data_IF_997725796254
#
_entry.id   IF_997725796254
#
_cell.length_a   1.000
_cell.length_b   1.000
_cell.length_c   1.000
_cell.angle_alpha   90.00
_cell.angle_beta   90.00
_cell.angle_gamma   90.00
#
_symmetry.space_group_name_H-M   'P 1'
#
loop_
_entity.id
_entity.type
_entity.pdbx_description
1 polymer ?
#
# COMPACT_ATOMS: atom_id res chain seq x y z
N UNK A 1 10.86 28.07 -12.13
CA UNK A 1 10.89 26.94 -13.27
C UNK A 1 10.61 25.89 -12.57
N UNK A 2 8.94 25.65 -13.48
CA UNK A 2 8.23 24.33 -13.26
C UNK A 2 9.03 23.25 -13.84
N UNK A 3 10.45 22.33 -13.46
CA UNK A 3 10.65 21.11 -13.95
C UNK A 3 9.39 20.38 -14.08
N UNK A 4 9.50 20.35 -15.45
CA UNK A 4 8.29 18.97 -16.03
C UNK A 4 9.13 17.76 -15.72
N UNK A 5 8.24 17.18 -14.49
CA UNK A 5 9.04 15.74 -13.90
C UNK A 5 8.40 14.52 -14.98
N UNK A 6 9.79 14.24 -15.86
CA UNK A 6 9.38 12.90 -16.75
C UNK A 6 8.97 12.08 -16.02
N UNK A 7 7.44 11.94 -16.44
CA UNK A 7 7.14 10.32 -15.54
C UNK A 7 6.89 8.90 -16.31
N UNK A 8 9.05 8.70 -15.03
CA UNK A 8 9.27 7.02 -15.67
C UNK A 8 8.51 6.31 -15.22
N UNK A 9 8.16 5.17 -16.06
CA UNK A 9 7.54 3.72 -16.00
C UNK A 9 8.01 2.86 -16.37
N UNK A 10 8.38 1.99 -15.49
CA UNK A 10 8.69 0.38 -15.66
C UNK A 10 8.03 -0.56 -15.67
N UNK A 11 8.54 -1.33 -16.78
CA UNK A 11 6.87 -2.39 -17.18
C UNK A 11 8.05 -3.89 -16.78
N UNK A 12 7.64 -4.91 -16.36
CA UNK A 12 8.06 -6.45 -17.04
C UNK A 12 6.66 -7.28 -16.95
N UNK A 13 7.06 -8.12 -17.53
CA UNK A 13 5.92 -9.25 -18.12
C UNK A 13 6.76 -10.16 -18.13
N UNK A 14 5.21 -11.35 -17.87
CA UNK A 14 5.54 -13.15 -17.86
C UNK A 14 4.40 -13.66 -18.61
N UNK A 15 4.04 -15.04 -18.75
CA UNK A 15 3.20 -15.66 -19.61
C UNK A 15 1.70 -14.93 -18.92
N UNK A 16 1.22 -14.54 -17.30
CA UNK A 16 0.07 -14.56 -17.41
C UNK A 16 0.29 -13.09 -16.63
N UNK A 17 1.09 -11.96 -16.16
CA UNK A 17 0.61 -10.94 -15.84
C UNK A 17 1.54 -9.53 -16.51
N UNK A 18 1.30 -8.87 -16.74
CA UNK A 18 2.10 -7.78 -17.06
C UNK A 18 1.51 -6.75 -15.95
N UNK A 19 2.80 -5.74 -15.34
CA UNK A 19 3.09 -5.22 -14.53
C UNK A 19 3.50 -3.93 -14.72
N UNK A 20 3.37 -2.29 -13.97
CA UNK A 20 3.67 -1.47 -14.45
C UNK A 20 4.33 -0.82 -12.72
N UNK A 21 5.30 0.15 -12.65
CA UNK A 21 5.69 0.78 -11.55
C UNK A 21 6.27 2.08 -12.27
N UNK A 22 5.45 3.09 -11.51
CA UNK A 22 5.87 4.33 -12.06
C UNK A 22 7.33 4.60 -10.54
N UNK A 23 8.14 5.20 -11.24
CA UNK A 23 9.35 5.63 -10.22
C UNK A 23 9.37 6.66 -9.20
N UNK A 24 8.33 6.98 -9.35
CA UNK A 24 8.10 8.07 -8.42
C UNK A 24 8.08 7.51 -7.47
N UNK A 25 7.94 7.05 -6.05
CA UNK A 25 7.94 6.71 -4.82
C UNK A 25 7.59 5.22 -5.38
N UNK A 26 8.20 4.62 -6.46
CA UNK A 26 8.52 2.73 -6.95
C UNK A 26 7.04 2.73 -6.77
N UNK A 27 5.82 3.46 -7.30
CA UNK A 27 4.47 3.35 -7.11
C UNK A 27 3.57 2.11 -8.53
N UNK A 28 3.58 1.09 -7.84
CA UNK A 28 3.19 0.13 -8.65
C UNK A 28 1.69 0.72 -9.24
N UNK A 29 1.93 1.02 -10.82
CA UNK A 29 0.22 1.47 -11.46
C UNK A 29 -0.68 0.82 -12.19
N UNK A 30 0.01 -0.50 -12.56
CA UNK A 30 -1.06 -1.17 -13.28
C UNK A 30 -0.90 -2.79 -12.83
N UNK A 31 -1.44 -3.62 -13.23
CA UNK A 31 -1.55 -5.17 -13.26
C UNK A 31 -2.91 -5.52 -13.93
N UNK A 32 -2.04 -6.28 -15.41
CA UNK A 32 -2.64 -6.41 -16.04
C UNK A 32 -2.75 -8.00 -16.24
N UNK A 33 -3.65 -8.72 -16.08
CA UNK A 33 -3.77 -10.19 -16.67
C UNK A 33 -4.32 -10.16 -18.15
N UNK A 34 -2.97 -11.08 -18.57
CA UNK A 34 -3.07 -11.20 -20.11
C UNK A 34 -3.89 -12.40 -20.70
N UNK A 35 -4.45 -13.10 -19.86
CA UNK A 35 -5.60 -14.03 -20.18
C UNK A 35 -6.76 -13.77 -20.10
N UNK A 36 -7.27 -12.36 -19.37
CA UNK A 36 -8.56 -11.30 -19.56
C UNK A 36 -8.31 -10.21 -19.92
N UNK A 37 -7.26 -9.73 -20.24
CA UNK A 37 -7.16 -8.54 -20.63
C UNK A 37 -7.61 -7.59 -19.68
N UNK A 38 -7.89 -7.30 -18.28
CA UNK A 38 -7.84 -6.80 -17.40
C UNK A 38 -6.95 -6.01 -16.38
N UNK A 39 -7.34 -4.64 -16.25
CA UNK A 39 -6.80 -4.10 -14.90
C UNK A 39 -7.28 -4.19 -13.95
N UNK A 40 -6.54 -4.61 -12.75
CA UNK A 40 -6.31 -5.15 -11.56
C UNK A 40 -6.18 -3.45 -10.05
N UNK A 41 -5.20 -2.48 -10.78
CA UNK A 41 -4.81 -1.86 -10.05
C UNK A 41 -5.84 -0.78 -10.36
N UNK A 42 -6.53 0.07 -9.63
CA UNK A 42 -7.25 1.29 -9.95
C UNK A 42 -6.44 2.73 -10.31
N UNK A 43 -7.03 3.10 -11.00
CA UNK A 43 -6.49 3.86 -12.66
C UNK A 43 -6.49 5.53 -11.32
N UNK A 44 -6.47 6.07 -10.66
CA UNK A 44 -5.91 7.18 -9.91
C UNK A 44 -6.57 8.23 -10.25
N UNK A 45 -8.07 8.06 -10.49
CA UNK A 45 -8.85 9.06 -10.80
C UNK A 45 -9.29 10.34 -9.87
N UNK A 46 -8.65 11.25 -10.20
CA UNK A 46 -8.21 12.58 -8.94
C UNK A 46 -9.27 13.30 -8.47
N UNK A 47 -10.31 12.78 -9.00
CA UNK A 47 -11.78 12.77 -8.28
C UNK A 47 -12.06 12.22 -7.37
N UNK A 48 -12.03 11.14 -6.93
CA UNK A 48 -12.39 10.04 -6.01
C UNK A 48 -10.79 10.11 -5.44
N UNK A 49 -9.82 9.14 -6.05
CA UNK A 49 -8.13 9.37 -4.96
C UNK A 49 -7.16 9.30 -6.24
N UNK A 50 -6.31 9.62 -6.00
CA UNK A 50 -5.21 10.58 -7.57
C UNK A 50 -3.99 9.61 -7.37
N UNK A 51 -4.01 8.64 -6.76
CA UNK A 51 -3.13 7.27 -6.82
C UNK A 51 -3.41 5.65 -6.73
N UNK A 52 -2.47 5.12 -6.88
CA UNK A 52 -2.30 3.32 -7.61
C UNK A 52 -2.31 2.82 -6.11
N UNK A 53 -1.16 2.54 -5.83
CA UNK A 53 -0.58 1.79 -4.61
C UNK A 53 0.77 2.21 -4.08
N UNK A 54 0.54 3.52 -3.67
CA UNK A 54 1.50 4.21 -2.56
C UNK A 54 2.27 2.88 -2.05
N UNK A 55 3.39 3.11 -1.61
CA UNK A 55 4.56 2.85 -0.02
C UNK A 55 4.52 3.64 0.38
N UNK A 56 4.49 3.25 1.88
CA UNK A 56 4.38 4.25 2.94
C UNK A 56 5.49 3.84 4.04
N UNK A 57 6.62 4.42 3.79
CA UNK A 57 7.58 4.98 4.44
C UNK A 57 8.42 6.54 5.07
N UNK A 58 8.69 6.30 6.28
CA UNK A 58 8.64 5.55 7.58
C UNK A 58 7.60 6.16 8.33
N UNK A 59 6.37 6.24 7.99
CA UNK A 59 5.65 6.64 8.74
C UNK A 59 3.92 5.99 7.90
N UNK A 60 3.06 5.66 8.94
CA UNK A 60 2.00 5.53 8.24
C UNK A 60 0.94 5.97 8.88
N UNK A 61 -0.20 6.59 7.74
CA UNK A 61 -1.11 7.37 8.80
C UNK A 61 -0.40 8.90 8.87
N UNK A 62 -0.79 9.23 10.04
CA UNK A 62 -0.87 10.94 10.33
C UNK A 62 0.17 10.90 11.81
N UNK A 63 0.96 12.12 12.03
CA UNK A 63 1.38 11.77 13.03
C UNK A 63 0.52 13.23 14.06
N UNK A 64 0.56 13.01 15.20
CA UNK A 64 -0.18 14.57 15.98
C UNK A 64 1.14 15.06 16.04
N UNK A 65 0.39 16.54 15.42
CA UNK A 65 0.81 18.27 14.83
C UNK A 65 1.52 17.93 13.55
N UNK A 66 1.88 16.55 12.87
CA UNK A 66 2.78 16.14 12.07
C UNK A 66 3.96 16.06 12.29
N UNK A 67 4.47 15.75 13.69
CA UNK A 67 5.75 15.86 14.18
C UNK A 67 6.03 14.70 15.40
N UNK A 68 7.59 14.34 15.33
CA UNK A 68 7.61 13.56 16.44
C UNK A 68 8.78 14.29 17.37
N UNK A 69 9.66 13.66 18.81
CA UNK A 69 10.51 13.70 18.99
C UNK A 69 11.47 12.81 19.22
N UNK A 70 12.75 12.95 18.81
CA UNK A 70 13.74 12.32 18.72
C UNK A 70 14.89 12.66 19.14
N UNK A 71 16.20 12.29 20.27
CA UNK A 71 16.65 12.94 20.98
C UNK A 71 16.63 14.26 21.58
N UNK A 72 15.63 14.99 21.83
CA UNK A 72 15.24 15.79 22.44
C UNK A 72 14.97 16.81 21.41
N UNK A 73 14.66 16.64 19.87
CA UNK A 73 14.70 17.30 19.05
C UNK A 73 13.53 17.12 18.38
N UNK A 74 12.35 17.63 17.68
CA UNK A 74 11.46 18.14 17.27
C UNK A 74 11.58 17.66 15.44
N UNK A 75 11.40 16.91 14.70
CA UNK A 75 11.05 16.60 13.43
C UNK A 75 9.59 16.46 12.80
N UNK A 76 9.27 17.44 11.40
CA UNK A 76 7.77 17.11 10.78
C UNK A 76 8.68 15.67 9.89
N UNK A 77 7.33 15.72 9.39
CA UNK A 77 7.12 14.47 8.46
C UNK A 77 5.90 14.16 8.05
N UNK A 78 5.55 13.87 6.87
CA UNK A 78 4.09 14.22 5.92
C UNK A 78 3.33 13.15 6.29
N UNK A 79 2.23 13.21 6.14
CA UNK A 79 1.65 12.03 6.35
C UNK A 79 1.88 10.89 5.39
N UNK A 80 1.81 9.73 5.79
CA UNK A 80 2.44 8.57 5.31
C UNK A 80 3.79 8.56 4.93
N UNK A 81 5.02 9.54 5.13
CA UNK A 81 6.10 9.06 4.88
C UNK A 81 6.47 10.51 3.91
N UNK A 82 7.60 10.42 3.35
CA UNK A 82 8.13 10.96 1.93
C UNK A 82 8.19 9.70 0.56
N UNK A 83 7.96 8.92 0.91
CA UNK A 83 7.96 7.76 -0.17
C UNK A 83 7.16 7.83 -1.38
N UNK A 84 5.65 8.32 -1.24
CA UNK A 84 4.72 7.95 -1.96
C UNK A 84 5.06 9.24 -3.33
N UNK A 85 5.46 10.19 -3.20
CA UNK A 85 5.88 11.18 -4.06
C UNK A 85 7.15 11.78 -4.04
N UNK A 86 8.13 10.34 -3.54
CA UNK A 86 9.76 10.81 -3.61
C UNK A 86 9.84 10.79 -5.32
N UNK A 87 10.84 11.92 -5.32
CA UNK A 87 11.26 12.00 -6.94
C UNK A 87 12.76 11.66 -7.33
N UNK A 88 13.14 11.02 -6.16
CA UNK A 88 14.85 10.87 -6.04
C UNK A 88 15.37 9.36 -5.64
N UNK A 89 13.99 8.57 -5.60
CA UNK A 89 14.27 7.00 -5.74
C UNK A 89 14.04 6.64 -7.19
N UNK A 90 14.94 5.63 -7.28
CA UNK A 90 15.51 4.91 -8.66
C UNK A 90 15.63 4.03 -8.96
N UNK A 91 15.34 3.06 -10.06
CA UNK A 91 15.37 1.80 -10.71
C UNK A 91 17.11 1.17 -10.65
N UNK A 92 17.02 0.70 -9.25
CA UNK A 92 18.80 0.15 -8.81
C UNK A 92 18.89 -0.95 -9.83
N UNK A 93 17.74 -2.10 -9.98
CA UNK A 93 18.54 -3.11 -10.86
C UNK A 93 17.49 -3.69 -11.45
N UNK A 94 17.20 -4.12 -12.77
CA UNK A 94 16.08 -4.94 -13.70
C UNK A 94 16.12 -6.58 -14.03
N UNK A 95 15.69 -7.51 -13.88
CA UNK A 95 15.67 -8.66 -14.75
C UNK A 95 14.37 -8.65 -15.35
N UNK A 96 14.50 -9.94 -16.14
CA UNK A 96 12.74 -9.68 -16.95
C UNK A 96 11.95 -9.89 -15.84
N UNK A 97 11.75 -10.58 -15.01
CA UNK A 97 10.38 -10.88 -14.17
C UNK A 97 10.88 -9.79 -12.66
N UNK A 98 11.82 -8.85 -12.81
CA UNK A 98 12.42 -7.95 -11.29
C UNK A 98 12.19 -6.79 -11.58
N UNK A 99 11.39 -5.57 -10.38
CA UNK A 99 12.10 -4.59 -10.65
C UNK A 99 12.43 -4.14 -9.39
N UNK A 100 14.17 -3.45 -9.16
CA UNK A 100 13.97 -3.07 -7.60
C UNK A 100 14.41 -1.46 -7.41
N UNK A 101 13.86 -0.65 -6.92
CA UNK A 101 13.78 0.72 -6.48
C UNK A 101 14.44 0.96 -5.28
N UNK A 102 15.63 1.85 -5.26
CA UNK A 102 16.09 2.39 -4.25
C UNK A 102 15.84 3.77 -4.12
N UNK A 103 15.91 4.16 -2.69
CA UNK A 103 16.09 5.45 -2.00
C UNK A 103 17.06 5.64 -0.80
N UNK A 104 18.31 6.25 -1.14
CA UNK A 104 19.23 5.67 -0.18
C UNK A 104 19.01 7.48 0.49
N UNK A 105 19.51 7.44 2.17
CA UNK A 105 18.92 9.06 2.77
C UNK A 105 19.97 9.71 2.03
N UNK A 106 19.19 11.38 2.35
CA UNK A 106 19.68 12.05 1.56
C UNK A 106 19.77 13.02 2.89
N UNK A 107 20.55 14.30 2.36
CA UNK A 107 20.22 15.84 3.45
C UNK A 107 19.24 16.27 3.70
N UNK A 108 18.53 15.93 2.59
CA UNK A 108 16.65 16.40 2.54
C UNK A 108 15.87 15.55 3.32
N UNK A 109 15.99 14.26 3.71
CA UNK A 109 15.17 13.16 4.41
C UNK A 109 16.24 13.22 5.42
N UNK A 110 17.16 13.93 5.98
CA UNK A 110 17.82 13.66 7.21
C UNK A 110 16.96 14.84 7.86
N UNK A 111 16.85 16.05 7.29
CA UNK A 111 15.93 17.04 7.71
C UNK A 111 14.69 16.71 8.50
N UNK A 112 13.71 15.64 8.08
CA UNK A 112 12.99 15.06 8.43
C UNK A 112 13.06 13.89 9.50
N UNK A 113 13.31 13.27 8.92
CA UNK A 113 14.31 11.81 9.42
C UNK A 113 15.68 11.83 9.50
N UNK A 114 15.81 11.93 10.99
CA UNK A 114 17.56 11.80 10.82
C UNK A 114 18.32 10.65 10.97
N UNK A 115 17.92 9.40 10.05
CA UNK A 115 18.94 8.19 10.13
C UNK A 115 18.96 8.22 8.72
N UNK A 116 20.39 7.55 8.83
CA UNK A 116 20.71 7.06 7.79
C UNK A 116 20.47 5.69 7.42
N UNK A 117 19.65 5.52 5.87
CA UNK A 117 18.91 4.24 5.62
C UNK A 117 19.11 3.85 3.75
N UNK A 118 19.14 2.84 3.35
CA UNK A 118 19.16 2.46 2.50
C UNK A 118 18.08 1.67 2.29
N UNK A 119 16.77 2.58 1.39
CA UNK A 119 15.37 1.65 1.49
C UNK A 119 15.00 1.33 -0.08
N UNK A 120 15.19 -0.30 -0.37
CA UNK A 120 14.79 -0.85 -1.61
C UNK A 120 13.33 -1.22 -1.26
N UNK A 121 12.74 -1.59 -2.94
CA UNK A 121 11.42 -1.89 -2.91
C UNK A 121 11.49 -2.85 -4.18
N UNK A 122 11.28 -3.98 -4.42
CA UNK A 122 11.08 -4.96 -5.32
C UNK A 122 10.09 -5.24 -5.66
N UNK A 123 9.71 -5.40 -6.91
CA UNK A 123 8.32 -6.36 -7.37
C UNK A 123 9.09 -7.43 -8.45
N UNK A 124 8.64 -8.57 -7.75
CA UNK A 124 8.85 -9.22 -8.24
C UNK A 124 7.46 -10.39 -9.29
N UNK A 125 7.40 -11.05 -10.70
CA UNK A 125 6.21 -11.71 -11.27
C UNK A 125 6.57 -13.02 -11.10
N UNK A 126 5.84 -14.07 -10.58
CA UNK A 126 6.18 -15.80 -10.43
C UNK A 126 4.45 -16.09 -10.65
N UNK A 127 4.16 -16.81 -11.70
CA UNK A 127 3.35 -16.99 -12.31
C UNK A 127 2.38 -16.11 -12.25
N UNK A 128 1.16 -16.17 -11.51
CA UNK A 128 0.15 -15.25 -11.50
C UNK A 128 -0.25 -14.23 -10.21
N UNK A 129 0.98 -13.97 -9.66
CA UNK A 129 1.27 -13.18 -8.41
C UNK A 129 2.37 -12.22 -8.70
N UNK A 130 2.09 -11.55 -7.71
CA UNK A 130 3.47 -10.27 -7.50
C UNK A 130 3.91 -10.27 -6.27
N UNK A 131 5.20 -10.83 -5.77
CA UNK A 131 5.96 -10.48 -4.60
C UNK A 131 6.27 -8.72 -4.28
N UNK A 132 5.90 -7.84 -3.42
CA UNK A 132 6.52 -6.71 -2.96
C UNK A 132 7.27 -7.06 -1.82
N UNK A 133 8.61 -6.96 -1.84
CA UNK A 133 9.04 -7.18 -0.68
C UNK A 133 10.11 -5.63 -0.40
N UNK A 134 10.07 -5.23 0.60
CA UNK A 134 10.42 -4.13 1.53
C UNK A 134 12.01 -4.69 1.78
N UNK A 135 13.32 -3.88 1.35
CA UNK A 135 14.19 -4.13 2.42
C UNK A 135 14.87 -2.61 3.00
N UNK A 136 14.99 -2.46 4.27
CA UNK A 136 15.69 -1.64 4.89
C UNK A 136 16.82 -2.11 5.42
N UNK A 137 18.01 -1.38 4.86
CA UNK A 137 19.48 -1.36 5.65
C UNK A 137 19.80 -0.55 6.23
N UNK A 138 19.99 -0.60 7.55
CA UNK A 138 20.81 0.59 8.44
C UNK A 138 21.84 0.83 7.95
N UNK A 139 22.13 1.91 7.81
CA UNK A 139 23.27 2.42 7.49
C UNK A 139 23.81 3.59 8.31
N UNK A 140 23.19 4.01 9.26
CA UNK A 140 23.70 4.33 10.95
C UNK A 140 24.11 4.00 12.09
N UNK A 141 24.81 4.36 13.10
CA UNK A 141 25.60 3.78 13.86
C UNK A 141 24.27 3.21 15.07
N UNK A 142 23.32 3.81 15.32
CA UNK A 142 22.32 3.92 16.04
C UNK A 142 21.08 3.29 15.43
N UNK A 143 20.07 2.79 16.73
CA UNK A 143 18.81 1.95 15.73
C UNK A 143 17.65 2.74 14.67
N UNK A 144 17.50 2.31 13.92
CA UNK A 144 16.88 3.22 12.77
C UNK A 144 15.34 2.45 13.05
N UNK A 145 13.94 3.73 13.34
CA UNK A 145 12.95 3.54 13.68
C UNK A 145 11.77 3.83 12.63
N UNK A 146 11.13 2.89 12.33
CA UNK A 146 10.28 3.16 11.34
C UNK A 146 8.73 2.35 11.15
N UNK A 147 7.84 2.87 10.71
CA UNK A 147 6.98 2.31 10.14
C UNK A 147 6.83 2.16 8.53
N UNK A 148 6.23 0.55 8.34
CA UNK A 148 6.76 0.17 6.40
C UNK A 148 4.83 -0.02 6.48
N UNK A 149 4.68 0.37 5.06
CA UNK A 149 3.45 -0.77 4.50
C UNK A 149 3.48 -0.20 3.00
N UNK A 150 2.29 -1.54 2.50
CA UNK A 150 1.67 -1.00 1.20
C UNK A 150 0.53 -0.03 1.09
N UNK A 151 0.05 -0.01 0.50
CA UNK A 151 -1.27 0.97 -0.20
C UNK A 151 -1.97 0.43 -1.33
N UNK A 152 -1.95 -0.59 -1.66
CA UNK A 152 -2.84 -0.61 -3.22
C UNK A 152 -4.34 -0.41 -3.06
N UNK A 153 -4.77 0.01 -4.04
CA UNK A 153 -6.01 0.31 -4.73
C UNK A 153 -6.57 -0.87 -5.48
N UNK A 154 -7.37 -1.92 -5.29
CA UNK A 154 -7.49 -2.47 -6.12
C UNK A 154 -9.21 -2.48 -6.82
N UNK A 155 -9.05 -2.27 -8.55
CA UNK A 155 -10.33 -1.80 -8.70
C UNK A 155 -11.33 -3.37 -8.57
N UNK A 156 -12.34 -2.89 -8.23
CA UNK A 156 -13.51 -4.05 -8.41
C UNK A 156 -14.13 -4.32 -9.60
N UNK A 157 -13.95 -5.11 -10.23
CA UNK A 157 -14.14 -5.69 -11.47
C UNK A 157 -15.38 -5.86 -11.75
N UNK A 158 -16.92 -4.96 -12.19
CA UNK A 158 -17.58 -5.42 -12.21
C UNK A 158 -18.14 -6.33 -13.31
N UNK A 159 -18.13 -7.85 -13.17
CA UNK A 159 -19.10 -8.55 -13.57
C UNK A 159 -20.63 -8.54 -13.99
N UNK A 160 -21.20 -8.92 -15.29
CA UNK A 160 -22.45 -8.92 -14.96
C UNK A 160 -23.17 -7.95 -14.59
N UNK A 161 -23.35 -7.31 -14.43
CA UNK A 161 -23.87 -5.76 -12.99
C UNK A 161 -23.91 -6.55 -12.16
N UNK A 162 -23.01 -6.95 -11.35
CA UNK A 162 -23.11 -7.54 -9.90
C UNK A 162 -22.48 -5.79 -9.23
N UNK A 163 -23.59 -5.86 -8.28
CA UNK A 163 -23.39 -4.45 -7.63
C UNK A 163 -21.99 -5.07 -6.37
N UNK A 164 -21.89 -4.12 -5.46
CA UNK A 164 -20.49 -4.00 -4.63
C UNK A 164 -21.06 -4.99 -3.68
N UNK A 165 -22.22 -4.79 -3.23
CA UNK A 165 -23.08 -6.11 -2.17
C UNK A 165 -22.91 -7.35 -2.33
N UNK A 166 -22.42 -7.70 -3.66
CA UNK A 166 -22.12 -9.28 -4.33
C UNK A 166 -20.69 -9.69 -4.16
N UNK A 167 -19.92 -8.87 -3.71
CA UNK A 167 -18.56 -8.57 -3.03
C UNK A 167 -17.98 -8.87 -1.89
N UNK A 168 -17.76 -9.64 -1.17
CA UNK A 168 -16.51 -9.57 0.43
C UNK A 168 -15.60 -9.58 0.17
N UNK A 169 -14.93 -9.22 1.82
CA UNK A 169 -13.12 -9.34 2.09
C UNK A 169 -13.16 -11.09 2.80
N UNK A 170 -13.21 -11.77 2.30
CA UNK A 170 -12.53 -13.45 2.86
C UNK A 170 -11.19 -13.51 3.55
N UNK A 171 -11.24 -14.39 4.98
CA UNK A 171 -10.07 -13.98 5.27
C UNK A 171 -9.65 -15.46 6.08
N UNK A 172 -8.82 -16.57 6.01
CA UNK A 172 -8.33 -17.99 6.28
C UNK A 172 -8.75 -18.54 7.59
N UNK A 173 -9.50 -17.69 8.00
CA UNK A 173 -10.02 -17.95 9.83
C UNK A 173 -11.09 -17.14 10.07
N UNK A 174 -11.58 -17.50 10.50
CA UNK A 174 -13.16 -16.90 11.37
C UNK A 174 -12.52 -16.23 12.84
N UNK A 175 -12.74 -14.88 12.91
CA UNK A 175 -12.52 -13.99 13.80
C UNK A 175 -13.29 -13.02 14.44
N UNK A 176 -13.23 -12.50 15.65
CA UNK A 176 -13.86 -11.09 16.37
C UNK A 176 -12.89 -9.74 15.38
N UNK A 177 -13.90 -9.41 14.75
CA UNK A 177 -12.96 -7.79 14.24
C UNK A 177 -13.44 -7.01 14.87
N UNK A 178 -12.39 -6.10 15.33
CA UNK A 178 -13.15 -4.58 15.59
C UNK A 178 -12.30 -3.33 14.95
N UNK A 179 -12.84 -3.12 14.30
CA UNK A 179 -11.92 -1.47 14.02
C UNK A 179 -11.72 -0.39 14.55
N UNK A 180 -10.70 -0.11 15.00
CA UNK A 180 -9.76 1.32 15.70
C UNK A 180 -10.36 2.72 15.26
N UNK A 181 -11.55 3.61 15.60
CA UNK A 181 -11.96 4.30 14.68
C UNK A 181 -10.52 5.83 15.14
N UNK A 182 -10.11 6.34 14.01
CA UNK A 182 -9.76 7.03 13.89
C UNK A 182 -10.82 8.78 14.33
N UNK A 183 -9.95 9.49 15.16
CA UNK A 183 -10.31 11.22 15.37
C UNK A 183 -10.46 11.65 13.95
N UNK A 184 -11.07 13.10 14.63
CA UNK A 184 -10.85 14.53 13.67
C UNK A 184 -10.23 14.45 13.00
N UNK A 185 -8.36 14.44 13.42
CA UNK A 185 -7.29 14.77 13.35
C UNK A 185 -6.45 13.86 12.30
N UNK A 186 -7.26 12.74 12.28
CA UNK A 186 -6.96 11.36 11.52
C UNK A 186 -6.24 10.36 12.15
N UNK A 187 -6.24 10.14 13.98
CA UNK A 187 -5.13 9.97 14.80
C UNK A 187 -6.09 8.70 15.11
N UNK A 188 -5.32 7.09 15.56
CA UNK A 188 -5.49 6.07 15.95
C UNK A 188 -6.37 6.57 17.52
N UNK A 189 -7.71 6.42 17.46
CA UNK A 189 -8.46 6.10 18.65
C UNK A 189 -8.40 5.65 19.73
N UNK A 190 -8.45 5.18 21.32
CA UNK A 190 -9.24 4.26 21.91
C UNK A 190 -10.23 3.52 21.55
N UNK A 191 -11.06 3.96 20.91
CA UNK A 191 -12.83 3.49 20.78
C UNK A 191 -12.03 2.92 19.30
N UNK A 192 -13.15 1.55 19.44
CA UNK A 192 -13.55 0.77 18.42
C UNK A 192 -14.88 0.42 18.30
N UNK A 193 -15.35 -0.04 17.04
CA UNK A 193 -16.41 -0.69 16.58
C UNK A 193 -16.66 -2.00 16.13
N UNK A 194 -17.38 -2.94 16.56
CA UNK A 194 -17.26 -4.59 16.06
C UNK A 194 -17.34 -4.34 14.48
N UNK A 195 -17.33 -5.12 13.68
CA UNK A 195 -16.97 -5.15 12.05
C UNK A 195 -17.72 -6.66 11.84
N UNK A 196 -17.48 -7.25 12.23
CA UNK A 196 -18.09 -9.22 12.60
C UNK A 196 -17.31 -9.40 14.00
N UNK A 197 -18.45 -10.88 13.86
CA UNK A 197 -17.86 -11.49 15.07
C UNK A 197 -18.28 -13.12 15.03
N UNK A 198 -16.94 -13.96 15.40
CA UNK A 198 -17.35 -15.87 14.60
C UNK A 198 -17.49 -15.40 12.98
N UNK A 199 -16.96 -14.81 12.55
CA UNK A 199 -16.94 -14.48 10.67
C UNK A 199 -15.84 -14.18 10.17
N UNK A 200 -15.54 -14.96 9.05
CA UNK A 200 -14.48 -15.13 8.21
C UNK A 200 -14.56 -14.11 7.20
N UNK A 201 -15.55 -13.21 6.94
CA UNK A 201 -15.98 -12.07 5.76
C UNK A 201 -16.39 -11.50 6.33
N UNK A 202 -16.35 -9.87 5.48
CA UNK A 202 -16.45 -8.55 6.00
C UNK A 202 -17.04 -8.72 4.19
N UNK A 203 -18.83 -8.16 4.58
CA UNK A 203 -19.29 -8.15 3.34
C UNK A 203 -19.00 -6.41 2.63
N UNK A 204 -18.91 -5.98 1.52
CA UNK A 204 -18.40 -4.86 0.84
C UNK A 204 -19.94 -4.03 1.15
N UNK A 205 -20.27 -2.78 1.22
CA UNK A 205 -20.88 -1.79 0.75
C UNK A 205 -20.81 -0.48 0.50
N UNK A 206 -21.65 0.26 0.10
CA UNK A 206 -21.46 1.83 -0.02
C UNK A 206 -20.90 2.23 1.27
N UNK A 207 -21.47 1.88 2.40
CA UNK A 207 -21.22 2.72 3.65
C UNK A 207 -20.23 1.82 4.30
N UNK A 208 -19.36 1.14 4.11
CA UNK A 208 -18.68 0.10 4.69
C UNK A 208 -17.64 1.36 5.28
N UNK A 209 -17.22 2.44 4.22
CA UNK A 209 -15.98 2.98 4.89
C UNK A 209 -16.09 4.95 5.23
N UNK A 210 -17.60 4.74 5.13
CA UNK A 210 -18.34 5.94 5.68
C UNK A 210 -17.40 6.64 6.70
N UNK A 211 -16.92 6.04 7.61
CA UNK A 211 -16.21 6.10 9.05
C UNK A 211 -14.65 6.31 8.73
N UNK A 212 -13.83 5.99 7.39
CA UNK A 212 -12.22 6.29 7.15
C UNK A 212 -12.01 4.32 7.24
N UNK A 213 -10.78 3.90 7.47
CA UNK A 213 -10.26 2.88 6.95
C UNK A 213 -10.67 1.62 8.39
N UNK A 214 -11.22 0.60 7.72
CA UNK A 214 -10.98 -0.33 8.85
C UNK A 214 -9.51 -0.59 9.41
N UNK A 215 -9.40 -0.42 10.36
CA UNK A 215 -7.87 -0.41 11.20
C UNK A 215 -7.90 -1.56 12.08
N UNK A 216 -7.72 -2.66 12.07
CA UNK A 216 -7.77 -3.96 12.91
C UNK A 216 -5.91 -3.97 13.48
N UNK A 217 -5.86 -4.02 14.46
CA UNK A 217 -4.80 -4.65 15.65
C UNK A 217 -4.97 -6.16 15.34
N UNK A 218 -3.72 -6.65 15.81
CA UNK A 218 -3.41 -8.24 16.11
C UNK A 218 -4.53 -9.57 15.57
N UNK A 219 -4.63 -9.21 13.54
CA UNK A 219 -5.13 -10.02 12.83
C UNK A 219 -4.51 -11.25 13.15
N UNK A 220 -5.21 -12.35 13.07
CA UNK A 220 -4.63 -13.76 12.78
C UNK A 220 -4.40 -14.44 11.48
N UNK A 221 -5.39 -13.88 10.82
CA UNK A 221 -5.25 -13.99 9.30
C UNK A 221 -4.36 -13.99 8.09
N UNK A 222 -3.52 -14.27 7.68
CA UNK A 222 -2.53 -14.05 6.83
C UNK A 222 -2.53 -13.52 5.49
N UNK A 223 -3.89 -13.82 4.72
CA UNK A 223 -4.42 -13.08 3.54
C UNK A 223 -6.00 -12.57 3.95
N UNK A 224 -6.04 -11.57 2.78
CA UNK A 224 -7.28 -11.39 2.37
C UNK A 224 -7.77 -11.29 0.93
N UNK A 225 -9.29 -11.91 0.92
CA UNK A 225 -9.73 -12.47 -0.35
C UNK A 225 -10.19 -11.33 -1.31
N UNK A 226 -10.35 -10.74 -1.97
CA UNK A 226 -11.61 -10.49 -2.58
C UNK A 226 -12.75 -11.27 -3.35
N UNK A 227 -13.39 -11.51 -2.67
CA UNK A 227 -14.40 -12.72 -3.61
C UNK A 227 -15.78 -12.09 -3.92
N UNK A 228 -16.10 -12.64 -5.21
CA UNK A 228 -17.61 -12.51 -5.82
C UNK A 228 -18.38 -13.49 -5.86
N UNK A 229 -19.51 -13.36 -5.40
CA UNK A 229 -20.67 -14.19 -4.91
C UNK A 229 -21.06 -15.30 -6.69
N UNK A 230 -20.67 -14.58 -7.70
CA UNK A 230 -21.13 -15.23 -8.57
C UNK A 230 -19.77 -16.24 -9.50
N UNK A 231 -18.65 -15.09 -9.16
CA UNK A 231 -17.10 -15.98 -9.54
C UNK A 231 -16.22 -16.96 -8.95
N UNK A 232 -16.16 -16.40 -7.37
CA UNK A 232 -15.48 -16.44 -6.57
C UNK A 232 -14.16 -15.83 -6.01
N UNK A 233 -12.94 -16.32 -5.63
CA UNK A 233 -12.42 -15.37 -5.54
C UNK A 233 -11.48 -15.33 -6.73
N UNK A 234 -11.60 -13.50 -6.80
CA UNK A 234 -10.83 -12.49 -7.82
C UNK A 234 -9.71 -11.70 -7.61
N UNK A 235 -9.16 -12.11 -6.20
CA UNK A 235 -7.85 -11.39 -6.30
C UNK A 235 -7.43 -11.79 -4.46
N UNK A 236 -6.04 -12.00 -4.03
CA UNK A 236 -5.71 -12.38 -2.67
C UNK A 236 -4.48 -11.72 -2.53
N UNK A 237 -4.32 -11.09 -1.04
CA UNK A 237 -3.31 -10.14 -0.78
C UNK A 237 -2.76 -10.80 0.60
N UNK A 238 -1.73 -11.60 0.26
CA UNK A 238 -0.85 -12.22 2.17
C UNK A 238 -0.01 -11.11 2.39
N UNK A 239 -0.16 -11.32 3.58
CA UNK A 239 1.06 -10.66 4.23
C UNK A 239 1.36 -11.59 5.53
N UNK A 240 3.06 -11.37 5.68
CA UNK A 240 3.48 -12.20 6.54
C UNK A 240 3.84 -11.52 7.86
#
# INVERSE_FOLDING_TARGET
MQKSTILRKHTIENEFLKITVKETGAELCSIINKENNKEYIWQADAKIWGSHAPNLFPVIGVLKNGKYLFEGKEYEIPKHGFIRHNENIRLKETSEHQLVFELLYSEETLEMYPFKFDFRIAFTIIGKSIEVNHHIINLDEKPVYFSLGGHPAFKILHFNNEKIEDYSLEFDKKMDLKTYILNEEGLVSSKTKSIVSNENNIQLTEHLFDNDALIFKNIESKNVDLVSKERGKILSVEYK
#
